data_IF_215766751752
#
_entry.id   IF_215766751752
#
_cell.length_a   1.000
_cell.length_b   1.000
_cell.length_c   1.000
_cell.angle_alpha   90.00
_cell.angle_beta   90.00
_cell.angle_gamma   90.00
#
_symmetry.space_group_name_H-M   'P 1'
#
loop_
_entity.id
_entity.type
_entity.pdbx_description
1 polymer ?
#
# COMPACT_ATOMS: atom_id res chain seq x y z
N UNK A 1 -2.10 -23.23 42.79
CA UNK A 1 -1.85 -21.83 42.83
C UNK A 1 -2.29 -20.86 42.26
N UNK A 2 -3.45 -20.13 42.77
CA UNK A 2 -4.64 -19.57 41.54
C UNK A 2 -3.68 -17.78 41.28
N UNK A 3 -3.54 -18.14 39.99
CA UNK A 3 -2.92 -16.75 39.35
C UNK A 3 -4.41 -16.31 39.01
N UNK A 4 -3.89 -15.47 39.95
CA UNK A 4 -5.26 -13.92 39.88
C UNK A 4 -4.63 -13.04 38.81
N UNK A 5 -5.21 -12.94 37.62
CA UNK A 5 -5.36 -11.80 36.80
C UNK A 5 -5.18 -10.32 37.18
N UNK A 6 -3.66 -9.90 36.17
CA UNK A 6 -3.72 -8.57 36.92
C UNK A 6 -3.99 -7.35 35.06
N UNK A 7 -4.41 -6.79 35.68
CA UNK A 7 -4.84 -5.79 34.25
C UNK A 7 -3.27 -4.43 34.33
N UNK A 8 -3.52 -4.65 32.86
CA UNK A 8 -2.04 -3.71 32.41
C UNK A 8 -2.48 -2.60 31.71
N UNK A 9 -1.86 -1.41 32.27
CA UNK A 9 -2.48 0.05 31.74
C UNK A 9 -1.23 1.02 31.74
N UNK A 10 -1.51 1.57 30.89
CA UNK A 10 -0.40 2.64 30.11
C UNK A 10 -1.14 3.96 30.00
N UNK A 11 -0.40 5.25 30.49
CA UNK A 11 -0.64 7.02 31.02
C UNK A 11 -0.83 7.23 29.55
N UNK A 12 -2.21 7.21 29.99
CA UNK A 12 -2.58 8.25 27.89
C UNK A 12 -2.62 9.85 28.20
N UNK A 13 -2.08 10.14 29.00
CA UNK A 13 -2.02 11.84 29.53
C UNK A 13 -3.03 12.68 30.20
N UNK A 14 -3.38 13.77 30.46
CA UNK A 14 -4.16 14.38 31.49
C UNK A 14 -5.77 14.56 30.60
N UNK A 15 -6.11 13.99 29.81
CA UNK A 15 -6.79 14.30 28.92
C UNK A 15 -7.59 12.65 29.11
N UNK A 16 -6.74 11.53 28.87
CA UNK A 16 -7.18 10.23 28.68
C UNK A 16 -7.54 9.63 29.84
N UNK A 17 -6.13 9.55 30.59
CA UNK A 17 -5.89 8.81 31.91
C UNK A 17 -5.28 7.16 31.37
N UNK A 18 -5.24 6.49 32.75
CA UNK A 18 -4.92 5.22 32.06
C UNK A 18 -5.78 4.17 31.24
N UNK A 19 -5.20 3.90 29.93
CA UNK A 19 -5.86 2.99 29.28
C UNK A 19 -5.45 2.14 29.39
N UNK A 20 -6.34 0.64 29.32
CA UNK A 20 -5.48 -0.58 29.70
C UNK A 20 -4.78 -0.68 27.92
N UNK A 21 -4.06 -1.89 27.97
CA UNK A 21 -3.61 -2.45 27.19
C UNK A 21 -4.96 -3.65 26.42
N UNK A 22 -4.90 -4.10 25.25
CA UNK A 22 -5.27 -5.00 24.89
C UNK A 22 -4.90 -6.21 25.58
N UNK A 23 -5.87 -7.04 25.27
CA UNK A 23 -5.46 -8.74 26.23
C UNK A 23 -4.66 -9.41 25.73
N UNK A 24 -4.00 -9.60 24.76
CA UNK A 24 -2.86 -9.86 24.01
C UNK A 24 -1.20 -9.33 24.58
N UNK A 25 -1.42 -8.43 24.50
CA UNK A 25 -0.11 -7.38 25.15
C UNK A 25 -0.23 -7.24 26.71
N UNK A 26 -1.42 -7.75 27.04
CA UNK A 26 -1.54 -7.73 28.77
C UNK A 26 -0.91 -8.78 29.35
N UNK A 27 -1.41 -10.01 28.16
CA UNK A 27 -0.86 -11.17 28.72
C UNK A 27 0.47 -11.62 28.48
N UNK A 28 0.86 -10.54 27.34
CA UNK A 28 2.70 -10.83 27.13
C UNK A 28 3.42 -10.13 28.34
N UNK A 29 3.11 -8.97 28.67
CA UNK A 29 3.40 -8.17 29.74
C UNK A 29 3.32 -8.77 31.08
N UNK A 30 2.36 -9.48 31.19
CA UNK A 30 2.19 -10.25 32.52
C UNK A 30 2.84 -11.46 32.32
N UNK A 31 3.36 -12.37 31.78
CA UNK A 31 4.49 -13.50 31.00
C UNK A 31 5.34 -12.83 31.36
N UNK A 32 6.13 -11.99 31.06
CA UNK A 32 7.31 -10.93 30.96
C UNK A 32 7.55 -10.36 32.28
N UNK A 33 6.32 -9.77 33.31
CA UNK A 33 6.52 -10.53 34.51
C UNK A 33 6.82 -11.06 35.28
N UNK A 34 5.84 -12.07 35.36
CA UNK A 34 5.99 -12.65 36.33
C UNK A 34 7.41 -14.12 35.44
N UNK A 35 7.86 -13.92 34.51
CA UNK A 35 9.55 -14.45 34.27
C UNK A 35 10.52 -13.52 34.86
N UNK A 36 9.66 -12.65 35.65
CA UNK A 36 11.02 -11.85 36.09
C UNK A 36 12.03 -10.82 35.54
N UNK A 37 11.20 -10.76 34.03
CA UNK A 37 12.22 -9.96 32.37
C UNK A 37 12.61 -8.61 33.05
N UNK A 38 13.63 -8.33 32.94
CA UNK A 38 13.87 -6.26 32.95
C UNK A 38 12.90 -5.45 31.73
N UNK A 39 12.76 -6.17 30.50
CA UNK A 39 12.17 -5.40 29.42
C UNK A 39 11.21 -6.16 28.79
N UNK A 40 10.35 -6.25 28.19
CA UNK A 40 9.47 -6.90 27.20
C UNK A 40 9.30 -5.52 26.04
N UNK A 41 9.17 -6.51 24.71
CA UNK A 41 9.19 -5.94 23.59
C UNK A 41 7.57 -5.94 22.95
N UNK A 42 6.67 -4.38 22.76
CA UNK A 42 5.53 -4.81 22.38
C UNK A 42 5.33 -4.09 21.03
N UNK A 43 4.25 -4.79 20.09
CA UNK A 43 4.30 -4.31 19.10
C UNK A 43 2.67 -3.29 19.30
N UNK A 44 2.16 -2.37 19.34
CA UNK A 44 0.82 -1.99 19.28
C UNK A 44 0.58 -1.06 18.24
N UNK A 45 -0.45 -1.66 17.20
CA UNK A 45 -0.55 -0.76 16.14
C UNK A 45 0.45 -0.33 14.98
N UNK A 46 0.98 -2.15 14.87
CA UNK A 46 2.61 -1.78 13.92
C UNK A 46 4.01 -0.87 14.25
N UNK A 47 3.56 -0.39 15.44
CA UNK A 47 4.42 0.56 16.48
C UNK A 47 5.58 -0.34 17.61
N UNK A 48 7.08 -0.49 17.23
CA UNK A 48 7.23 -1.26 18.54
C UNK A 48 7.33 0.06 19.01
N UNK A 49 6.84 -0.80 20.74
CA UNK A 49 7.69 -0.49 22.14
C UNK A 49 8.61 -0.99 22.80
N UNK A 50 9.39 -0.29 23.45
CA UNK A 50 10.23 -1.15 24.64
C UNK A 50 9.25 -0.60 26.19
N UNK A 51 9.29 -1.81 26.85
CA UNK A 51 8.32 -1.83 28.19
C UNK A 51 9.31 -2.15 29.25
N UNK A 52 9.97 -1.70 29.77
CA UNK A 52 11.15 -1.45 30.84
C UNK A 52 9.80 -1.76 32.15
N UNK A 53 9.99 -3.21 32.87
CA UNK A 53 9.11 -3.21 33.97
C UNK A 53 9.81 -3.15 34.89
N UNK A 54 10.97 -2.76 35.46
CA UNK A 54 11.49 -2.26 36.36
C UNK A 54 11.00 -0.66 36.84
N UNK A 55 10.79 -0.15 35.56
CA UNK A 55 10.86 1.39 35.52
C UNK A 55 9.76 1.70 35.72
N UNK A 56 8.58 0.58 35.06
CA UNK A 56 6.60 0.63 34.90
C UNK A 56 6.86 1.97 34.19
N UNK A 57 7.92 1.60 32.91
CA UNK A 57 7.53 2.85 31.50
C UNK A 57 7.42 1.78 29.97
N UNK A 58 6.83 2.82 29.73
CA UNK A 58 6.63 2.28 27.81
C UNK A 58 7.62 3.23 27.27
N UNK A 59 8.65 3.04 26.33
CA UNK A 59 9.28 3.81 25.53
C UNK A 59 9.13 3.48 24.30
N UNK A 60 8.76 4.52 22.85
CA UNK A 60 8.47 3.93 21.60
C UNK A 60 9.97 4.02 21.02
N UNK A 61 10.06 2.95 20.68
CA UNK A 61 10.98 2.67 19.48
C UNK A 61 11.82 3.89 18.45
N UNK A 62 10.77 4.50 17.61
CA UNK A 62 11.06 5.39 17.04
C UNK A 62 11.13 6.84 17.06
N UNK A 63 10.49 7.15 18.55
CA UNK A 63 10.55 8.68 18.99
C UNK A 63 11.16 8.70 20.29
N UNK A 64 11.47 7.82 21.09
CA UNK A 64 12.57 7.48 22.06
C UNK A 64 11.40 8.52 23.18
N UNK A 65 9.85 8.73 22.81
CA UNK A 65 9.02 9.21 23.83
C UNK A 65 8.34 8.08 25.05
N UNK A 66 8.53 8.35 26.30
CA UNK A 66 8.29 7.75 27.60
C UNK A 66 6.92 7.85 27.89
N UNK A 67 6.01 6.65 28.28
CA UNK A 67 4.93 6.96 29.18
C UNK A 67 5.30 5.99 30.26
N UNK A 68 4.24 6.30 31.43
CA UNK A 68 3.99 5.48 33.17
C UNK A 68 3.35 4.14 32.11
N UNK A 69 3.48 3.23 32.93
CA UNK A 69 2.84 1.98 32.60
C UNK A 69 2.45 1.63 34.14
N UNK A 70 1.29 1.11 34.19
CA UNK A 70 1.04 -0.17 35.75
C UNK A 70 0.31 -1.14 35.93
N UNK A 71 0.64 -1.88 36.67
CA UNK A 71 -0.11 -3.15 36.82
C UNK A 71 -1.11 -3.05 38.20
N UNK A 72 -2.08 -3.58 37.76
CA UNK A 72 -3.05 -3.54 39.49
C UNK A 72 -3.66 -5.26 39.02
N UNK A 73 -3.86 -6.25 40.45
CA UNK A 73 -4.11 -7.51 40.33
C UNK A 73 -5.61 -6.53 40.59
N UNK A 74 -6.03 -8.13 39.73
CA UNK A 74 -7.73 -8.29 39.87
C UNK A 74 -7.90 -9.02 41.02
N UNK A 75 -8.51 -8.48 41.90
CA UNK A 75 -9.09 -9.34 43.38
C UNK A 75 -10.49 -10.11 42.72
N UNK A 76 -10.37 -11.35 42.61
CA UNK A 76 -11.84 -12.30 42.58
C UNK A 76 -12.54 -12.08 43.55
N UNK A 77 -13.75 -11.86 43.43
CA UNK A 77 -14.71 -12.03 44.39
C UNK A 77 -15.23 -13.21 44.60
N UNK A 78 -14.70 -14.04 45.68
CA UNK A 78 -15.46 -15.56 45.45
C UNK A 78 -16.69 -15.57 46.46
N UNK A 79 -18.03 -15.44 46.11
CA UNK A 79 -19.35 -15.70 46.51
C UNK A 79 -19.46 -16.88 47.23
N UNK A 80 -19.61 -17.12 48.12
CA UNK A 80 -20.34 -18.12 49.15
C UNK A 80 -20.45 -17.86 50.45
N UNK A 81 -21.82 -17.41 51.13
CA UNK A 81 -23.42 -18.55 51.14
C UNK A 81 -24.11 -17.76 52.58
N UNK A 82 -24.82 -18.05 52.51
CA UNK A 82 -26.06 -17.61 53.41
C UNK A 82 -25.72 -17.79 54.66
N UNK A 83 -26.32 -16.38 55.46
CA UNK A 83 -27.45 -16.77 56.81
C UNK A 83 -27.75 -15.57 57.37
N UNK A 84 -29.49 -15.48 57.04
CA UNK A 84 -30.33 -15.46 58.34
C UNK A 84 -30.40 -13.82 59.15
N UNK A 85 -31.39 -13.42 59.31
CA UNK A 85 -32.25 -12.14 60.15
C UNK A 85 -31.86 -11.15 60.11
N UNK A 86 -32.46 -10.02 60.03
CA UNK A 86 -33.50 -9.36 60.72
C UNK A 86 -34.86 -8.61 59.85
N UNK A 87 -35.93 -8.86 60.17
CA UNK A 87 -36.99 -8.17 59.42
C UNK A 87 -37.30 -6.67 60.07
N UNK A 88 -37.47 -5.46 59.35
CA UNK A 88 -38.70 -4.49 59.39
C UNK A 88 -38.61 -4.13 58.32
N UNK A 89 -40.29 -3.81 58.12
CA UNK A 89 -41.48 -2.68 57.53
C UNK A 89 -40.99 -2.32 56.31
N UNK A 90 -41.82 -2.52 55.41
CA UNK A 90 -42.48 -1.66 54.04
C UNK A 90 -42.91 -0.44 54.21
N UNK A 91 -43.34 0.30 53.78
CA UNK A 91 -44.44 0.40 52.36
C UNK A 91 -44.19 0.65 50.66
N UNK A 92 -44.23 -0.26 49.83
CA UNK A 92 -45.16 0.43 48.86
C UNK A 92 -46.63 0.90 48.58
N UNK A 93 -47.34 1.20 47.48
CA UNK A 93 -46.75 2.03 46.47
C UNK A 93 -47.38 3.11 45.90
N UNK A 94 -48.20 4.00 44.75
CA UNK A 94 -48.83 2.79 43.56
C UNK A 94 -48.46 3.06 42.19
N UNK A 95 -48.35 2.27 41.26
CA UNK A 95 -48.66 2.49 39.56
C UNK A 95 -50.07 2.79 39.36
N UNK A 96 -49.85 3.36 38.27
CA UNK A 96 -50.75 3.60 36.71
C UNK A 96 -50.75 5.22 36.27
N UNK A 97 -50.93 5.27 35.33
CA UNK A 97 -51.20 4.89 34.15
C UNK A 97 -50.77 5.67 32.59
N UNK A 98 -51.06 5.10 31.57
CA UNK A 98 -50.79 5.54 30.26
C UNK A 98 -51.16 6.92 29.81
N UNK A 99 -50.66 7.99 29.14
CA UNK A 99 -51.26 8.56 28.12
C UNK A 99 -50.19 8.60 26.59
N UNK A 100 -51.30 8.18 25.59
CA UNK A 100 -50.91 8.63 24.06
C UNK A 100 -50.36 10.02 23.58
N UNK A 101 -49.83 10.34 22.31
CA UNK A 101 -49.72 11.29 21.29
C UNK A 101 -48.10 11.32 21.31
N UNK A 102 -47.72 11.56 19.99
CA UNK A 102 -47.63 12.21 18.60
C UNK A 102 -46.83 12.70 17.93
N UNK A 103 -46.64 12.17 16.66
CA UNK A 103 -45.52 12.64 15.39
C UNK A 103 -45.17 13.69 15.69
N UNK A 104 -44.18 14.11 15.05
CA UNK A 104 -43.65 15.20 15.03
C UNK A 104 -43.36 16.13 13.45
N UNK A 105 -44.17 17.58 13.55
CA UNK A 105 -44.04 17.99 12.19
C UNK A 105 -43.39 18.96 11.95
N UNK A 106 -42.76 19.09 10.85
CA UNK A 106 -41.72 19.83 10.21
C UNK A 106 -41.88 21.65 10.34
N UNK A 107 -40.45 22.21 10.37
CA UNK A 107 -40.07 23.38 10.18
C UNK A 107 -38.84 23.70 9.96
N UNK A 108 -38.31 24.09 8.59
CA UNK A 108 -38.07 25.42 7.71
C UNK A 108 -36.96 26.32 8.05
N UNK A 109 -36.52 26.84 6.87
CA UNK A 109 -34.95 27.26 7.19
C UNK A 109 -34.61 28.88 7.14
N UNK A 110 -33.59 29.47 7.60
CA UNK A 110 -33.47 31.06 7.64
C UNK A 110 -33.51 31.48 6.62
N UNK A 111 -33.38 32.75 6.70
CA UNK A 111 -34.13 33.82 5.16
C UNK A 111 -32.99 34.65 4.46
N UNK A 112 -33.10 34.69 3.32
CA UNK A 112 -32.58 36.02 2.69
C UNK A 112 -32.83 37.45 2.86
N UNK A 113 -32.47 38.62 2.79
CA UNK A 113 -32.45 39.79 3.34
C UNK A 113 -31.03 39.90 2.47
N UNK A 114 -30.73 41.59 1.69
CA UNK A 114 -31.87 42.78 1.20
C UNK A 114 -30.77 43.28 -0.88
N UNK A 115 -31.59 43.41 -1.57
CA UNK A 115 -30.78 43.92 -2.76
C UNK A 115 -30.48 45.46 -2.59
N UNK A 116 -29.32 45.77 -3.25
CA UNK A 116 -29.47 47.00 -4.05
C UNK A 116 -29.48 47.04 -5.73
N UNK A 117 -30.49 47.58 -6.16
CA UNK A 117 -31.10 47.91 -8.14
C UNK A 117 -30.21 49.84 -8.35
N UNK A 118 -29.56 49.26 -9.74
CA UNK A 118 -29.98 50.07 -10.15
C UNK A 118 -29.27 49.67 -11.65
N UNK A 119 -30.18 50.58 -12.64
CA UNK A 119 -30.17 49.59 -14.19
C UNK A 119 -29.70 50.79 -15.12
N UNK A 120 -29.26 50.86 -16.28
CA UNK A 120 -28.96 51.49 -17.37
C UNK A 120 -29.81 52.61 -18.03
N UNK A 121 -29.09 53.15 -18.87
CA UNK A 121 -29.23 53.01 -20.54
C UNK A 121 -27.60 52.57 -21.23
N UNK A 122 -27.28 52.08 -22.17
CA UNK A 122 -28.04 51.86 -23.33
C UNK A 122 -27.45 53.12 -24.46
N UNK A 123 -26.58 52.18 -25.77
CA UNK A 123 -26.87 52.20 -27.12
C UNK A 123 -25.91 52.18 -27.72
N UNK A 124 -25.07 52.07 -29.36
CA UNK A 124 -25.75 51.38 -29.79
C UNK A 124 -24.10 51.78 -31.28
N UNK A 125 -23.94 50.34 -31.91
CA UNK A 125 -23.57 50.31 -32.91
C UNK A 125 -22.29 51.59 -33.96
N UNK A 126 -21.64 50.85 -34.61
CA UNK A 126 -21.15 49.90 -35.29
C UNK A 126 -20.71 50.10 -36.42
N UNK A 127 -19.34 49.06 -37.17
CA UNK A 127 -18.76 49.23 -38.31
C UNK A 127 -17.50 49.67 -38.54
N UNK A 128 -16.16 49.00 -39.28
CA UNK A 128 -15.30 49.22 -39.71
C UNK A 128 -15.69 50.34 -41.60
N UNK A 129 -14.78 50.33 -42.01
CA UNK A 129 -13.38 49.52 -42.69
C UNK A 129 -12.23 50.57 -42.80
N UNK A 130 -10.56 49.79 -43.23
CA UNK A 130 -9.75 50.20 -44.14
C UNK A 130 -8.38 50.23 -43.56
N UNK A 131 -8.12 49.18 -44.67
CA UNK A 131 -6.86 48.36 -44.83
C UNK A 131 -5.57 49.61 -45.31
N UNK A 132 -4.33 48.77 -44.47
CA UNK A 132 -2.88 49.16 -45.39
C UNK A 132 -2.01 48.13 -44.30
N UNK A 133 -1.54 47.13 -44.52
CA UNK A 133 -0.15 46.89 -45.57
C UNK A 133 1.08 46.86 -45.46
N UNK A 134 1.68 45.35 -44.90
CA UNK A 134 2.88 45.55 -44.97
C UNK A 134 3.12 44.57 -43.58
N UNK A 135 3.81 43.19 -44.46
CA UNK A 135 5.17 42.69 -44.04
C UNK A 135 4.47 41.33 -43.29
N UNK A 136 4.66 40.15 -43.87
CA UNK A 136 4.67 39.20 -43.07
C UNK A 136 6.13 38.63 -42.99
N UNK A 137 6.77 38.04 -41.86
CA UNK A 137 7.75 37.82 -41.18
C UNK A 137 7.29 36.01 -41.38
N UNK A 138 7.59 35.29 -41.81
CA UNK A 138 6.99 33.98 -41.97
C UNK A 138 7.56 33.61 -40.55
N UNK A 139 6.21 33.93 -39.61
CA UNK A 139 6.02 32.57 -38.10
C UNK A 139 6.53 31.15 -38.46
N UNK A 140 7.08 30.35 -38.22
CA UNK A 140 7.43 29.07 -38.38
C UNK A 140 5.79 28.12 -37.90
N UNK A 141 5.28 27.08 -38.23
CA UNK A 141 4.37 26.66 -38.21
C UNK A 141 3.90 26.27 -36.58
N UNK A 142 2.93 26.42 -35.63
CA UNK A 142 2.75 25.87 -34.50
C UNK A 142 3.02 24.24 -34.55
N UNK A 143 4.22 23.70 -33.69
CA UNK A 143 4.16 22.66 -33.85
C UNK A 143 3.29 21.48 -33.43
N UNK A 144 2.97 20.40 -34.12
CA UNK A 144 1.70 19.72 -33.59
C UNK A 144 1.53 19.34 -32.02
N UNK A 145 0.17 19.86 -31.89
CA UNK A 145 -0.27 19.13 -30.28
C UNK A 145 0.18 17.64 -30.37
N UNK A 146 0.75 17.13 -29.09
CA UNK A 146 0.89 16.11 -28.69
C UNK A 146 -0.29 15.21 -28.53
N UNK A 147 0.00 14.14 -29.15
CA UNK A 147 -1.30 13.35 -29.72
C UNK A 147 -2.19 13.49 -27.90
N UNK A 148 -3.27 13.16 -28.00
CA UNK A 148 -4.52 13.43 -27.33
C UNK A 148 -3.95 12.38 -25.74
N UNK A 149 -3.96 12.89 -24.53
CA UNK A 149 -2.93 12.51 -23.81
C UNK A 149 -3.29 11.24 -22.90
N UNK A 150 -2.05 10.69 -23.10
CA UNK A 150 -2.01 9.36 -22.18
C UNK A 150 -2.26 8.70 -21.15
N UNK A 151 -2.14 10.00 -20.48
CA UNK A 151 -2.43 9.96 -18.58
C UNK A 151 -4.29 10.41 -18.40
N UNK A 152 -4.70 10.95 -19.23
CA UNK A 152 -6.42 10.95 -19.13
C UNK A 152 -7.75 10.09 -19.65
N UNK A 153 -8.24 9.83 -18.92
CA UNK A 153 -9.28 8.82 -19.29
C UNK A 153 -9.49 7.91 -17.81
N UNK A 154 -10.54 7.29 -18.21
CA UNK A 154 -11.20 6.11 -17.18
C UNK A 154 -10.43 4.72 -17.25
N UNK A 155 -9.68 4.23 -16.13
CA UNK A 155 -9.18 2.73 -15.44
C UNK A 155 -10.00 1.90 -14.68
N UNK A 156 -10.51 1.31 -15.18
CA UNK A 156 -10.81 0.17 -14.54
C UNK A 156 -10.09 -1.02 -13.43
N UNK A 157 -10.17 -1.40 -12.49
CA UNK A 157 -9.93 -2.49 -12.02
C UNK A 157 -11.29 -3.18 -11.50
N UNK A 158 -10.79 -4.90 -11.82
CA UNK A 158 -11.92 -6.01 -11.00
C UNK A 158 -11.13 -6.93 -9.77
N UNK A 159 -11.51 -7.02 -8.94
CA UNK A 159 -10.89 -7.70 -7.94
C UNK A 159 -11.27 -9.03 -8.00
N UNK A 160 -10.85 -10.32 -7.44
CA UNK A 160 -11.14 -11.59 -7.34
C UNK A 160 -11.89 -11.70 -6.59
N UNK A 161 -13.17 -12.42 -7.42
CA UNK A 161 -14.04 -13.18 -7.59
C UNK A 161 -14.61 -14.14 -6.78
N UNK A 162 -13.44 -14.94 -6.86
CA UNK A 162 -13.47 -16.62 -6.33
C UNK A 162 -12.37 -16.78 -6.09
N UNK A 163 -12.15 -18.64 -6.30
CA UNK A 163 -10.76 -19.03 -5.48
C UNK A 163 -9.69 -18.74 -5.99
N UNK A 164 -9.09 -17.39 -5.44
CA UNK A 164 -7.82 -17.59 -5.36
C UNK A 164 -6.57 -18.49 -5.23
N UNK A 165 -6.19 -19.32 -6.38
CA UNK A 165 -5.16 -20.07 -6.38
C UNK A 165 -3.13 -20.02 -6.07
N UNK A 166 -3.20 -19.54 -5.21
CA UNK A 166 -2.02 -18.66 -5.14
C UNK A 166 -0.79 -19.52 -5.78
N UNK A 167 -0.90 -20.78 -5.41
CA UNK A 167 -0.02 -22.08 -6.44
C UNK A 167 0.14 -21.59 -7.62
N UNK A 168 -0.81 -21.44 -8.35
CA UNK A 168 -0.90 -21.49 -9.73
C UNK A 168 0.01 -20.15 -10.25
N UNK A 169 -0.23 -18.98 -9.44
CA UNK A 169 -0.24 -17.43 -9.89
C UNK A 169 1.11 -17.62 -9.50
N UNK A 170 1.94 -18.25 -8.67
CA UNK A 170 3.50 -17.81 -7.92
C UNK A 170 3.86 -18.63 -8.47
N UNK A 171 3.59 -20.10 -8.83
CA UNK A 171 4.60 -21.24 -9.25
C UNK A 171 5.00 -21.37 -8.32
N UNK A 172 4.25 -22.17 -7.01
CA UNK A 172 4.80 -22.33 -5.68
C UNK A 172 5.00 -23.65 -5.85
N UNK A 173 6.12 -24.31 -5.31
CA UNK A 173 6.09 -26.10 -5.07
C UNK A 173 6.32 -25.91 -3.76
N UNK A 174 5.37 -27.54 -3.30
CA UNK A 174 5.03 -28.45 -1.75
C UNK A 174 6.79 -29.06 -2.43
N UNK A 175 7.41 -28.49 -0.73
CA UNK A 175 8.41 -29.49 -0.22
C UNK A 175 8.31 -30.40 0.21
N UNK A 176 8.73 -31.60 0.33
CA UNK A 176 8.67 -32.85 1.13
C UNK A 176 10.08 -32.53 2.56
N UNK A 177 9.76 -33.45 3.81
CA UNK A 177 11.28 -32.73 4.23
C UNK A 177 12.19 -33.37 4.35
N UNK A 178 12.51 -34.17 3.74
CA UNK A 178 13.64 -34.34 3.02
C UNK A 178 14.57 -33.45 2.16
N UNK A 179 13.40 -31.95 1.54
CA UNK A 179 13.75 -31.33 0.46
C UNK A 179 14.95 -29.53 1.52
N UNK A 180 14.07 -29.96 2.63
CA UNK A 180 14.83 -28.63 3.24
C UNK A 180 15.69 -29.10 4.65
N UNK A 181 15.94 -28.12 5.16
CA UNK A 181 16.82 -28.43 6.68
C UNK A 181 15.77 -27.92 7.58
N UNK A 182 15.33 -29.32 8.20
CA UNK A 182 14.81 -29.05 9.59
C UNK A 182 14.83 -27.66 10.70
N UNK A 183 16.40 -28.06 10.65
CA UNK A 183 16.54 -26.32 11.56
C UNK A 183 16.98 -25.62 10.64
N UNK A 184 16.60 -24.65 9.79
CA UNK A 184 16.19 -23.74 9.11
C UNK A 184 15.21 -22.94 9.69
N UNK A 185 14.74 -21.77 9.91
CA UNK A 185 13.26 -20.82 9.94
C UNK A 185 13.11 -20.45 9.47
N UNK A 186 11.79 -21.00 9.29
CA UNK A 186 10.82 -19.44 8.17
C UNK A 186 10.79 -17.78 8.69
N UNK A 187 11.47 -17.13 7.33
CA UNK A 187 11.90 -15.71 7.96
C UNK A 187 10.51 -15.15 8.46
N UNK A 188 9.48 -15.46 8.40
CA UNK A 188 7.94 -14.62 8.86
C UNK A 188 7.76 -14.83 10.16
N UNK A 189 7.54 -16.12 10.48
CA UNK A 189 7.46 -16.87 12.15
C UNK A 189 8.72 -16.62 12.77
N UNK A 190 9.85 -16.85 12.78
CA UNK A 190 11.18 -17.16 12.88
C UNK A 190 10.83 -18.70 13.38
N UNK A 191 9.78 -19.67 12.94
CA UNK A 191 9.65 -20.78 13.91
C UNK A 191 10.68 -22.15 12.55
N UNK A 192 11.33 -23.06 13.03
CA UNK A 192 11.67 -24.27 12.15
C UNK A 192 10.67 -24.62 11.06
N UNK A 193 11.36 -24.88 10.28
CA UNK A 193 10.54 -25.68 8.77
C UNK A 193 10.17 -26.46 9.40
N UNK A 194 8.28 -26.79 9.33
CA UNK A 194 7.90 -28.15 9.49
C UNK A 194 7.79 -28.65 10.62
N UNK A 195 7.84 -27.41 11.78
CA UNK A 195 7.81 -27.53 13.40
C UNK A 195 6.14 -27.89 13.62
N UNK A 196 5.07 -27.52 12.55
CA UNK A 196 3.84 -27.67 12.24
C UNK A 196 3.58 -28.67 11.12
N UNK A 197 3.00 -29.80 11.37
CA UNK A 197 3.22 -31.12 10.67
C UNK A 197 1.92 -30.93 9.71
N UNK A 198 0.73 -29.89 10.33
CA UNK A 198 -0.29 -29.28 9.26
C UNK A 198 0.10 -28.02 8.59
N UNK A 199 1.31 -27.10 8.98
CA UNK A 199 1.50 -26.44 8.19
C UNK A 199 2.61 -26.85 6.93
N UNK A 200 2.58 -27.20 5.63
CA UNK A 200 3.59 -27.53 4.65
C UNK A 200 4.28 -26.75 4.50
N UNK A 201 5.85 -26.97 3.81
CA UNK A 201 6.63 -25.45 3.29
C UNK A 201 6.82 -26.01 2.13
N UNK A 202 6.48 -24.78 1.83
CA UNK A 202 6.47 -24.47 -0.27
C UNK A 202 7.72 -23.52 -0.62
N UNK A 203 8.39 -23.36 -1.66
CA UNK A 203 9.25 -22.88 -2.28
C UNK A 203 8.62 -21.95 -3.17
N UNK A 204 8.91 -20.89 -3.23
CA UNK A 204 8.15 -20.07 -4.34
C UNK A 204 8.96 -19.98 -6.17
N UNK A 205 8.60 -19.58 -6.69
CA UNK A 205 9.31 -19.71 -7.87
C UNK A 205 10.49 -18.72 -7.79
N UNK A 206 10.66 -17.41 -6.83
CA UNK A 206 12.46 -17.19 -6.48
C UNK A 206 12.95 -17.98 -5.82
N UNK A 207 12.74 -19.29 -5.17
CA UNK A 207 13.64 -19.92 -4.62
C UNK A 207 13.71 -20.06 -3.32
N UNK A 208 12.82 -18.65 -2.82
CA UNK A 208 12.70 -18.32 -1.27
C UNK A 208 11.43 -19.64 -0.76
N UNK A 209 12.05 -20.21 0.37
CA UNK A 209 11.23 -21.11 1.24
C UNK A 209 10.43 -20.42 2.48
N UNK A 210 8.84 -21.26 2.69
CA UNK A 210 8.18 -20.58 3.93
C UNK A 210 7.37 -22.01 4.09
N UNK A 211 6.62 -21.14 5.68
CA UNK A 211 5.24 -22.37 5.71
C UNK A 211 4.15 -21.62 5.12
N UNK A 212 3.12 -23.15 4.01
CA UNK A 212 2.54 -22.22 3.43
C UNK A 212 1.29 -21.38 3.97
N UNK A 213 0.95 -21.47 4.89
CA UNK A 213 -0.10 -20.68 6.09
C UNK A 213 0.85 -18.99 5.53
N UNK A 214 1.85 -19.56 6.08
CA UNK A 214 2.85 -17.73 6.48
C UNK A 214 2.63 -16.72 4.94
N UNK A 215 2.81 -17.99 3.94
CA UNK A 215 3.63 -16.86 2.21
C UNK A 215 2.19 -16.27 2.38
N UNK A 216 1.05 -17.80 2.40
CA UNK A 216 -0.19 -16.76 1.65
C UNK A 216 -0.89 -16.02 2.39
N UNK A 217 -0.95 -15.60 3.63
CA UNK A 217 -1.19 -14.46 4.56
C UNK A 217 -0.51 -12.87 3.73
N UNK A 218 1.13 -13.31 3.55
CA UNK A 218 1.88 -12.40 3.45
C UNK A 218 1.88 -12.07 1.46
N UNK A 219 1.75 -13.09 0.71
CA UNK A 219 0.90 -12.74 -0.96
C UNK A 219 -0.46 -12.35 -1.33
N UNK A 220 -1.22 -12.63 0.06
CA UNK A 220 -2.69 -11.87 -0.38
C UNK A 220 -2.35 -10.00 0.37
N UNK A 221 -1.66 -9.99 1.20
CA UNK A 221 -1.23 -8.36 1.69
C UNK A 221 -0.32 -7.88 0.68
N UNK A 222 0.56 -8.18 -0.28
CA UNK A 222 1.52 -7.65 -0.73
C UNK A 222 1.85 -9.12 -1.99
N UNK A 223 1.98 -8.40 -3.27
CA UNK A 223 2.30 -9.30 -4.42
C UNK A 223 3.26 -9.58 -4.62
N UNK A 224 4.59 -10.01 -3.48
CA UNK A 224 5.91 -9.75 -3.99
C UNK A 224 6.08 -10.82 -2.88
N UNK A 225 7.41 -11.41 -2.76
CA UNK A 225 8.41 -12.52 -1.70
C UNK A 225 8.92 -11.28 -0.60
N UNK A 226 8.79 -11.85 0.45
CA UNK A 226 8.50 -10.90 1.52
C UNK A 226 10.26 -11.40 2.05
N UNK A 227 10.81 -12.00 1.60
CA UNK A 227 12.58 -12.02 1.63
C UNK A 227 12.96 -11.43 0.51
N UNK A 228 12.83 -12.01 -0.60
CA UNK A 228 13.62 -11.29 -2.03
C UNK A 228 13.28 -10.00 -2.64
N UNK A 229 11.76 -9.80 -2.54
CA UNK A 229 11.50 -8.69 -3.20
C UNK A 229 10.48 -9.04 -4.69
N UNK A 230 10.73 -10.27 -4.86
CA UNK A 230 10.32 -10.60 -6.85
C UNK A 230 8.46 -10.38 -6.45
N UNK A 231 8.87 -9.28 -7.81
CA UNK A 231 7.59 -9.45 -7.75
C UNK A 231 6.58 -10.46 -8.94
N UNK A 232 5.21 -11.02 -8.03
CA UNK A 232 4.32 -11.75 -8.79
C UNK A 232 3.18 -10.92 -10.20
N UNK A 233 3.73 -10.67 -10.97
CA UNK A 233 3.28 -9.77 -12.42
C UNK A 233 1.47 -9.95 -12.06
N UNK A 234 1.24 -11.57 -12.26
CA UNK A 234 -0.04 -12.33 -12.47
C UNK A 234 -1.02 -12.38 -10.94
N UNK A 235 -0.18 -11.79 -9.84
CA UNK A 235 -0.72 -11.70 -8.66
C UNK A 235 -1.41 -10.05 -8.33
N UNK A 236 -2.51 -9.97 -8.98
CA UNK A 236 -3.34 -8.66 -8.62
C UNK A 236 -3.06 -8.41 -6.86
N UNK A 237 -3.14 -7.13 -6.39
CA UNK A 237 -3.20 -6.46 -5.20
C UNK A 237 -4.47 -6.48 -4.24
N UNK A 238 -4.54 -6.15 -3.02
CA UNK A 238 -5.87 -6.49 -1.85
C UNK A 238 -7.05 -5.26 -2.57
N UNK A 239 -7.02 -4.62 -3.33
CA UNK A 239 -7.53 -3.68 -3.89
C UNK A 239 -9.17 -4.09 -4.33
N UNK A 240 -9.87 -3.32 -4.03
CA UNK A 240 -11.63 -3.64 -4.49
C UNK A 240 -11.61 -3.03 -5.65
N UNK A 241 -12.92 -4.53 -6.11
CA UNK A 241 -13.20 -3.44 -7.72
C UNK A 241 -13.54 -2.05 -7.74
N UNK A 242 -13.01 -1.76 -8.47
CA UNK A 242 -13.40 -0.08 -8.74
C UNK A 242 -12.74 1.24 -9.82
N UNK A 243 -13.18 2.29 -10.08
CA UNK A 243 -12.67 2.87 -10.70
C UNK A 243 -11.51 4.03 -10.71
N UNK A 244 -10.75 4.67 -11.62
CA UNK A 244 -9.68 6.09 -11.86
C UNK A 244 -10.02 6.52 -12.69
N UNK A 245 -11.02 7.65 -12.73
CA UNK A 245 -10.78 8.97 -13.79
C UNK A 245 -9.61 9.61 -13.96
N UNK A 246 -8.99 10.27 -15.08
CA UNK A 246 -8.11 11.27 -14.83
C UNK A 246 -8.49 12.53 -15.45
N UNK A 247 -8.36 13.30 -15.15
CA UNK A 247 -8.52 14.47 -16.44
C UNK A 247 -7.43 15.54 -16.01
N UNK A 248 -7.68 16.52 -16.55
CA UNK A 248 -6.69 18.57 -16.69
C UNK A 248 -7.98 19.32 -16.19
N UNK A 249 -7.57 20.17 -15.02
CA UNK A 249 -8.08 21.09 -14.38
C UNK A 249 -7.23 22.58 -14.99
N UNK A 250 -7.77 23.65 -15.12
CA UNK A 250 -7.19 25.33 -15.21
C UNK A 250 -6.38 25.65 -14.10
N UNK A 251 -7.43 24.96 -12.67
CA UNK A 251 -6.81 25.37 -11.60
C UNK A 251 -5.62 24.89 -10.72
N UNK A 252 -4.55 25.85 -10.61
CA UNK A 252 -2.91 25.00 -10.51
C UNK A 252 -2.96 24.64 -8.62
N UNK A 253 -2.25 23.13 -8.44
CA UNK A 253 -1.79 23.22 -7.19
C UNK A 253 -1.08 23.89 -6.37
N UNK A 254 -0.94 24.76 -5.13
CA UNK A 254 -0.39 25.60 -4.56
C UNK A 254 1.15 25.35 -4.90
N UNK A 255 2.08 26.97 -5.50
CA UNK A 255 3.20 26.40 -5.22
C UNK A 255 3.82 25.81 -6.95
N UNK A 256 2.47 25.59 -7.64
CA UNK A 256 3.00 25.15 -9.30
C UNK A 256 2.15 26.29 -9.88
N UNK A 257 2.64 27.67 -9.63
CA UNK A 257 1.87 28.74 -10.40
C UNK A 257 1.94 28.64 -11.97
N UNK A 258 1.23 28.53 -12.82
CA UNK A 258 1.76 28.54 -14.46
C UNK A 258 1.02 26.91 -14.53
N UNK A 259 0.64 25.87 -13.55
CA UNK A 259 0.71 24.62 -14.59
C UNK A 259 -0.61 24.21 -13.96
N UNK A 260 -1.40 23.50 -15.18
CA UNK A 260 -2.60 23.02 -14.87
C UNK A 260 -2.72 21.74 -13.59
N UNK A 261 -3.48 21.24 -13.15
CA UNK A 261 -4.02 20.10 -12.32
C UNK A 261 -4.13 18.98 -12.82
N UNK A 262 -3.58 17.77 -12.83
CA UNK A 262 -4.33 16.52 -12.92
C UNK A 262 -5.31 16.23 -11.75
N UNK A 263 -6.61 16.09 -12.07
CA UNK A 263 -7.32 15.80 -11.08
C UNK A 263 -7.63 13.93 -11.11
N UNK A 264 -7.81 13.17 -10.14
CA UNK A 264 -7.49 11.81 -9.87
C UNK A 264 -8.60 11.49 -8.97
N UNK A 265 -9.99 10.87 -9.99
CA UNK A 265 -10.79 10.57 -8.92
C UNK A 265 -11.57 8.94 -8.99
N UNK A 266 -11.19 9.04 -7.96
CA UNK A 266 -11.43 7.12 -7.69
C UNK A 266 -13.19 6.75 -7.09
N UNK A 267 -13.47 5.84 -7.34
CA UNK A 267 -14.42 5.47 -7.33
C UNK A 267 -14.95 4.05 -6.98
N UNK A 268 -15.33 3.31 -5.59
CA UNK A 268 -15.46 2.32 -5.15
C UNK A 268 -16.40 1.91 -4.72
N UNK A 269 -17.70 1.42 -5.05
CA UNK A 269 -19.12 0.77 -5.13
C UNK A 269 -19.05 -0.26 -3.28
N UNK A 270 -19.91 -0.03 -2.52
CA UNK A 270 -19.92 -1.02 -1.06
C UNK A 270 -19.76 -2.09 -1.67
N UNK A 271 -19.46 -3.08 -1.66
CA UNK A 271 -19.39 -4.33 -1.77
C UNK A 271 -19.08 -5.47 -1.12
N UNK A 272 -18.53 -7.03 -0.92
CA UNK A 272 -18.23 -7.90 0.01
C UNK A 272 -16.87 -8.14 -0.47
N UNK A 273 -16.24 -8.34 0.68
CA UNK A 273 -14.84 -9.01 0.77
C UNK A 273 -14.49 -10.05 0.00
N UNK A 274 -13.47 -10.03 -1.20
CA UNK A 274 -13.25 -10.74 -2.03
C UNK A 274 -12.35 -11.98 -1.19
N UNK A 275 -11.33 -13.10 -1.42
CA UNK A 275 -10.54 -14.19 -0.60
C UNK A 275 -9.51 -13.68 -0.57
N UNK A 276 -8.69 -12.06 -1.14
CA UNK A 276 -7.46 -11.43 -0.93
C UNK A 276 -7.68 -10.40 0.28
N UNK A 277 -8.87 -10.27 0.80
CA UNK A 277 -9.01 -9.30 1.25
C UNK A 277 -9.10 -10.10 3.18
N UNK A 278 -9.10 -9.32 3.74
CA UNK A 278 -9.10 -9.79 5.15
C UNK A 278 -9.86 -10.37 5.74
N UNK A 279 -11.22 -10.32 5.46
CA UNK A 279 -12.83 -10.90 6.13
C UNK A 279 -13.07 -11.44 5.06
N UNK A 280 -12.96 -12.32 3.68
CA UNK A 280 -13.81 -12.87 3.03
C UNK A 280 -15.00 -13.20 3.40
N UNK A 281 -16.00 -11.91 2.57
CA UNK A 281 -17.49 -12.23 2.40
C UNK A 281 -18.33 -11.26 3.59
N UNK A 282 -17.19 -10.75 4.20
CA UNK A 282 -18.08 -9.68 5.34
C UNK A 282 -18.05 -8.62 4.16
N UNK A 283 -19.23 -7.39 4.57
CA UNK A 283 -19.33 -6.60 3.68
C UNK A 283 -18.20 -5.51 4.31
N UNK A 284 -17.88 -4.60 2.84
CA UNK A 284 -17.24 -3.16 3.31
C UNK A 284 -17.91 -1.81 2.65
N UNK A 285 -17.58 -0.61 3.31
CA UNK A 285 -18.21 0.49 2.73
C UNK A 285 -17.64 1.29 1.79
N UNK A 286 -18.05 1.76 0.79
CA UNK A 286 -17.88 2.15 -0.78
C UNK A 286 -16.72 3.69 0.02
N UNK A 287 -16.47 4.22 -1.09
CA UNK A 287 -16.15 5.41 -1.22
C UNK A 287 -15.58 5.89 -2.30
N UNK A 288 -15.75 7.83 -2.46
CA UNK A 288 -15.21 8.35 -3.80
C UNK A 288 -14.58 9.22 -3.24
N UNK A 289 -13.04 9.49 -4.05
CA UNK A 289 -12.23 10.47 -3.31
C UNK A 289 -11.40 11.41 -4.51
N UNK A 290 -11.02 12.50 -4.50
CA UNK A 290 -10.33 13.48 -5.23
C UNK A 290 -8.89 13.83 -4.81
N UNK A 291 -8.48 13.49 -5.97
CA UNK A 291 -6.91 14.11 -5.75
C UNK A 291 -6.08 14.96 -6.61
N UNK A 292 -5.23 15.00 -6.53
CA UNK A 292 -4.67 16.92 -7.31
C UNK A 292 -2.86 16.29 -7.01
N UNK A 293 -2.60 16.31 -8.60
CA UNK A 293 -1.05 16.68 -8.77
C UNK A 293 -0.53 17.64 -9.95
N UNK A 294 0.14 18.77 -9.65
CA UNK A 294 0.15 19.53 -10.94
C UNK A 294 0.69 18.47 -12.18
N UNK A 295 0.61 19.38 -13.37
CA UNK A 295 0.61 18.87 -14.77
C UNK A 295 2.45 19.32 -14.83
N UNK A 296 3.32 19.39 -14.38
CA UNK A 296 4.83 19.37 -14.46
C UNK A 296 4.97 17.92 -14.54
N UNK A 297 6.34 18.07 -14.80
CA UNK A 297 7.43 16.63 -15.56
C UNK A 297 7.09 15.80 -14.44
N UNK A 298 7.53 16.26 -12.77
CA UNK A 298 7.40 15.10 -12.16
C UNK A 298 5.77 14.62 -11.21
N UNK A 299 4.76 15.36 -11.87
CA UNK A 299 3.55 15.41 -11.98
C UNK A 299 3.22 13.87 -12.66
N UNK A 300 3.33 14.29 -14.21
CA UNK A 300 3.42 12.79 -14.98
C UNK A 300 4.40 12.07 -14.98
N UNK A 301 5.20 11.70 -14.52
CA UNK A 301 5.64 10.66 -13.82
C UNK A 301 5.22 10.45 -12.83
N UNK A 302 4.74 10.73 -11.40
CA UNK A 302 3.31 10.29 -10.67
C UNK A 302 1.93 9.97 -11.13
N UNK A 303 1.64 10.42 -12.31
CA UNK A 303 0.11 9.85 -12.73
C UNK A 303 0.08 8.50 -13.09
N UNK A 304 1.70 8.15 -14.34
CA UNK A 304 1.90 7.31 -14.72
C UNK A 304 1.91 6.41 -13.70
N UNK A 305 2.93 6.33 -12.85
CA UNK A 305 3.01 5.48 -10.80
C UNK A 305 1.63 5.56 -10.75
N UNK A 306 0.77 6.34 -10.34
CA UNK A 306 -0.33 5.98 -9.94
C UNK A 306 -1.97 5.57 -10.77
N UNK A 307 -1.58 5.40 -11.89
CA UNK A 307 -2.13 4.72 -12.67
C UNK A 307 -2.09 2.92 -13.26
N UNK A 308 -0.84 2.78 -12.92
CA UNK A 308 0.05 1.58 -13.23
C UNK A 308 -0.08 0.77 -11.75
N UNK A 309 -0.18 1.50 -10.86
CA UNK A 309 -0.29 0.85 -9.22
C UNK A 309 -1.99 0.56 -9.13
N UNK A 310 -2.97 1.68 -9.58
CA UNK A 310 -4.25 0.57 -9.93
C UNK A 310 -4.83 -0.08 -10.70
N UNK A 311 -4.17 -0.08 -11.82
CA UNK A 311 -4.21 -1.53 -12.36
C UNK A 311 -3.80 -3.07 -12.20
N UNK A 312 -2.51 -2.62 -11.04
CA UNK A 312 -2.32 -3.53 -10.30
C UNK A 312 -3.09 -3.99 -8.90
N UNK A 313 -4.17 -3.29 -8.61
CA UNK A 313 -4.72 -3.21 -7.52
C UNK A 313 -4.09 -2.70 -6.14
N UNK A 314 -3.29 -1.80 -6.31
CA UNK A 314 -1.89 -1.55 -5.41
C UNK A 314 -2.18 -0.18 -4.47
N UNK A 315 -2.99 1.23 -4.96
CA UNK A 315 -3.65 2.22 -4.34
C UNK A 315 -4.43 1.72 -3.68
N UNK A 316 -5.26 1.20 -2.96
CA UNK A 316 -6.05 1.04 -1.84
C UNK A 316 -6.42 -0.50 -1.53
N UNK A 317 -6.82 -0.60 -0.43
CA UNK A 317 -7.02 -1.84 0.27
C UNK A 317 -7.80 -1.63 1.03
N UNK A 318 -8.73 -2.88 1.73
CA UNK A 318 -9.76 -2.81 2.37
C UNK A 318 -8.99 -3.23 3.94
N UNK A 319 -9.70 -1.93 4.60
CA UNK A 319 -8.42 -2.01 6.48
C UNK A 319 -9.58 -1.43 6.98
N UNK A 320 -8.64 -1.11 8.42
CA UNK A 320 -9.46 0.25 9.39
C UNK A 320 -9.07 1.78 8.79
N UNK A 321 -9.81 2.49 8.96
CA UNK A 321 -9.78 3.49 8.69
C UNK A 321 -9.17 4.34 10.08
N UNK A 322 -7.90 5.29 9.77
CA UNK A 322 -7.28 4.92 10.47
C UNK A 322 -7.74 6.55 10.98
N UNK A 323 -8.61 7.67 10.65
CA UNK A 323 -8.98 8.56 11.01
C UNK A 323 -10.50 8.89 11.65
N UNK A 324 -11.14 7.59 11.46
CA UNK A 324 -12.24 7.32 11.90
C UNK A 324 -12.22 6.03 12.75
N UNK A 325 -11.72 5.25 12.87
CA UNK A 325 -11.19 3.96 13.78
C UNK A 325 -12.33 2.66 12.73
N UNK A 326 -13.21 3.14 11.92
CA UNK A 326 -13.67 1.96 11.29
C UNK A 326 -13.25 0.75 10.95
N UNK A 327 -13.28 -0.19 10.73
CA UNK A 327 -13.01 -1.47 10.20
C UNK A 327 -13.67 -1.82 9.10
N UNK A 328 -13.40 -2.70 8.07
CA UNK A 328 -14.34 -2.60 7.02
C UNK A 328 -14.17 -1.22 5.94
N UNK A 329 -13.31 -0.68 5.80
CA UNK A 329 -13.31 0.69 4.76
C UNK A 329 -12.15 0.52 3.80
N UNK A 330 -12.34 0.98 2.80
CA UNK A 330 -11.50 1.12 1.66
C UNK A 330 -10.62 2.42 1.95
N UNK A 331 -9.29 1.87 2.23
CA UNK A 331 -8.48 3.00 2.71
C UNK A 331 -6.95 3.16 1.85
N UNK A 332 -6.23 4.08 1.76
CA UNK A 332 -5.38 3.97 1.07
C UNK A 332 -3.98 3.30 1.27
N UNK A 333 -3.26 2.53 0.08
CA UNK A 333 -1.86 1.68 0.43
C UNK A 333 -1.12 2.94 -0.07
N UNK A 334 -1.10 3.98 -1.01
CA UNK A 334 -0.05 5.09 -1.12
C UNK A 334 -0.69 5.94 -0.96
N UNK A 335 0.03 6.83 -0.55
CA UNK A 335 -0.60 8.45 -0.06
C UNK A 335 -1.09 9.17 -1.05
N UNK A 336 -1.69 9.93 -1.59
CA UNK A 336 -2.02 11.28 -2.32
C UNK A 336 -2.72 12.44 -1.76
N UNK A 337 -2.77 13.19 -2.31
CA UNK A 337 -3.32 14.98 -2.60
C UNK A 337 -4.37 14.78 -2.06
N UNK A 338 -5.24 15.10 -1.29
CA UNK A 338 -6.58 14.96 -1.52
C UNK A 338 -7.16 16.99 -1.74
N UNK A 339 -5.96 17.73 -1.84
CA UNK A 339 -6.08 19.26 -1.52
C UNK A 339 -5.60 19.85 -2.62
N UNK A 340 -5.90 21.18 -2.90
CA UNK A 340 -4.71 21.43 -4.14
C UNK A 340 -3.70 22.54 -2.97
N UNK A 341 -4.33 23.12 -1.69
CA UNK A 341 -3.59 23.92 -0.92
C UNK A 341 -3.62 23.61 0.65
N UNK A 342 -3.00 24.35 1.82
CA UNK A 342 -3.06 23.97 2.71
C UNK A 342 -1.80 23.12 3.25
N UNK A 343 -1.14 22.96 2.50
CA UNK A 343 0.53 22.18 2.62
C UNK A 343 0.25 20.78 2.87
N UNK A 344 1.12 19.84 3.72
CA UNK A 344 1.34 18.57 4.41
C UNK A 344 -0.28 18.46 5.42
N UNK A 345 -0.19 19.23 5.94
CA UNK A 345 -1.48 19.28 7.31
C UNK A 345 -2.84 18.40 6.80
N UNK A 346 -2.69 19.57 5.31
CA UNK A 346 -4.27 19.80 4.86
C UNK A 346 -4.00 18.23 3.71
N UNK A 347 -3.14 17.55 3.84
CA UNK A 347 -2.77 16.67 2.78
C UNK A 347 -2.79 17.42 1.32
N UNK A 348 -2.81 18.50 1.21
CA UNK A 348 -2.31 19.38 -0.24
C UNK A 348 -1.01 19.89 -0.48
N UNK A 349 -1.02 20.94 -1.18
CA UNK A 349 0.39 21.28 -2.05
C UNK A 349 0.23 23.26 -1.00
N UNK A 350 1.48 23.59 -1.00
CA UNK A 350 3.01 23.44 -1.65
C UNK A 350 3.20 22.18 -0.51
N UNK A 351 4.10 21.09 -1.56
CA UNK A 351 5.09 19.60 -0.69
C UNK A 351 5.81 19.18 -1.80
N UNK A 352 6.85 19.71 -1.30
CA UNK A 352 8.29 19.74 -2.81
C UNK A 352 8.84 18.46 -2.81
N UNK A 353 8.59 18.15 -1.66
CA UNK A 353 8.72 16.41 -1.09
C UNK A 353 7.70 15.07 -1.95
N UNK A 354 6.60 15.66 -1.95
CA UNK A 354 5.91 14.27 -2.49
C UNK A 354 5.93 13.55 -3.85
N UNK A 355 6.15 14.38 -4.78
CA UNK A 355 6.60 13.54 -6.00
C UNK A 355 7.33 12.31 -5.45
N UNK A 356 8.38 12.41 -4.89
CA UNK A 356 10.08 11.75 -4.54
C UNK A 356 9.07 10.84 -3.34
N UNK A 357 8.28 10.73 -2.78
CA UNK A 357 7.29 10.38 -1.48
C UNK A 357 6.89 8.88 -2.24
N UNK A 358 5.61 9.61 -3.18
CA UNK A 358 5.51 8.81 -3.95
C UNK A 358 5.81 7.63 -4.25
N UNK A 359 6.77 8.24 -5.56
CA UNK A 359 7.92 7.51 -6.23
C UNK A 359 8.36 6.31 -5.15
N UNK A 360 8.99 6.61 -4.01
CA UNK A 360 9.60 5.65 -3.32
C UNK A 360 8.90 4.52 -2.63
N UNK A 361 7.25 5.14 -2.65
CA UNK A 361 6.34 4.14 -1.71
C UNK A 361 5.88 2.77 -3.21
N UNK A 362 5.76 3.88 -4.36
CA UNK A 362 5.50 3.21 -5.45
C UNK A 362 6.68 1.68 -5.87
N UNK A 363 7.65 2.51 -5.57
CA UNK A 363 9.00 1.20 -5.80
C UNK A 363 9.03 0.52 -4.90
N UNK A 364 8.53 0.77 -3.68
CA UNK A 364 8.40 -0.17 -2.57
C UNK A 364 7.45 -1.64 -2.56
N UNK A 365 6.62 -1.27 -3.51
CA UNK A 365 5.45 -2.00 -4.47
C UNK A 365 6.05 -2.37 -5.53
N UNK A 366 7.08 -2.53 -5.94
CA UNK A 366 8.16 -2.69 -7.47
C UNK A 366 7.57 -2.57 -8.32
N UNK A 367 6.73 -1.11 -8.26
CA UNK A 367 6.33 -0.13 -9.34
C UNK A 367 7.69 0.56 -9.66
N UNK A 368 7.97 0.10 -11.08
CA UNK A 368 9.24 0.86 -11.73
C UNK A 368 8.99 1.70 -12.73
N UNK A 369 8.55 3.33 -13.01
CA UNK A 369 8.84 3.46 -14.67
C UNK A 369 9.93 3.30 -15.57
N UNK A 370 10.23 2.56 -16.17
CA UNK A 370 11.18 2.54 -17.29
C UNK A 370 11.12 3.31 -18.49
N UNK A 371 11.76 4.66 -18.06
CA UNK A 371 11.53 5.99 -18.86
C UNK A 371 12.11 5.54 -20.27
N UNK A 372 12.33 3.95 -20.44
CA UNK A 372 12.58 3.86 -21.84
C UNK A 372 11.21 3.19 -22.63
N UNK A 373 9.89 2.78 -22.21
CA UNK A 373 9.34 2.02 -22.75
C UNK A 373 7.99 2.96 -24.02
N UNK A 374 8.26 4.50 -23.44
CA UNK A 374 7.39 5.45 -24.13
C UNK A 374 8.33 5.72 -25.45
N UNK A 375 9.97 6.00 -25.49
CA UNK A 375 10.71 5.19 -26.18
C UNK A 375 10.60 4.39 -27.28
N UNK A 376 10.46 3.34 -26.82
CA UNK A 376 10.23 2.00 -27.99
C UNK A 376 9.20 2.04 -28.76
N UNK A 377 7.71 2.66 -27.68
CA UNK A 377 6.39 2.37 -28.78
C UNK A 377 6.62 3.80 -29.77
N UNK A 378 7.64 4.59 -29.59
CA UNK A 378 7.61 5.67 -30.38
C UNK A 378 8.32 5.21 -31.71
N UNK A 379 9.34 4.54 -32.01
CA UNK A 379 10.61 3.87 -32.48
C UNK A 379 9.90 2.90 -33.20
N UNK A 380 8.63 1.93 -32.44
CA UNK A 380 7.93 0.87 -33.16
C UNK A 380 6.91 1.16 -34.40
N UNK A 381 6.19 2.36 -33.87
CA UNK A 381 5.08 3.35 -34.33
C UNK A 381 5.82 4.15 -35.48
N UNK A 382 7.04 4.43 -35.42
CA UNK A 382 7.88 5.31 -36.54
C UNK A 382 8.10 4.40 -37.76
N UNK A 383 9.13 3.47 -37.07
CA UNK A 383 8.92 2.20 -37.72
C UNK A 383 7.55 1.48 -38.86
N UNK A 384 6.66 1.42 -38.52
CA UNK A 384 5.44 1.05 -38.84
C UNK A 384 5.32 1.67 -40.11
N UNK A 385 5.19 3.39 -39.62
CA UNK A 385 4.40 4.11 -40.80
C UNK A 385 5.85 4.46 -41.69
N UNK A 386 6.75 4.12 -41.36
CA UNK A 386 7.49 3.97 -42.84
C UNK A 386 7.95 3.18 -43.60
N UNK A 387 7.35 1.80 -43.22
CA UNK A 387 6.61 0.72 -44.05
C UNK A 387 5.60 1.02 -44.83
N UNK A 388 4.58 1.42 -43.87
CA UNK A 388 3.51 1.64 -44.73
C UNK A 388 3.40 2.96 -46.05
N UNK A 389 4.36 3.81 -45.53
CA UNK A 389 4.60 5.02 -46.54
C UNK A 389 5.61 4.49 -47.78
N UNK A 390 6.14 3.48 -47.40
CA UNK A 390 7.01 2.79 -48.74
C UNK A 390 6.15 1.72 -49.25
N UNK A 391 5.47 1.59 -48.85
CA UNK A 391 4.02 0.25 -49.67
C UNK A 391 3.21 0.94 -50.24
N UNK A 392 3.61 2.44 -50.42
CA UNK A 392 1.93 3.28 -51.26
C UNK A 392 3.41 3.73 -52.37
N UNK A 393 4.22 4.01 -52.73
CA UNK A 393 5.11 4.67 -53.71
C UNK A 393 5.47 3.52 -54.89
N UNK A 394 4.93 2.28 -55.14
CA UNK A 394 5.27 1.44 -55.76
C UNK A 394 4.49 0.61 -56.72
N UNK A 395 3.69 0.90 -57.67
CA UNK A 395 2.99 0.34 -58.70
C UNK A 395 1.76 1.15 -59.16
N UNK A 396 2.12 1.98 -60.45
CA UNK A 396 2.04 1.81 -61.95
C UNK A 396 2.60 1.58 -63.39
N UNK A 397 3.09 0.39 -63.65
CA UNK A 397 3.23 0.51 -65.42
C UNK A 397 3.78 -0.77 -65.58
N UNK A 398 3.04 -1.18 -66.33
CA UNK A 398 2.85 -1.91 -67.70
C UNK A 398 2.45 -3.44 -67.67
N UNK A 399 1.96 -3.89 -68.74
CA UNK A 399 1.15 -4.90 -68.62
C UNK A 399 1.96 -6.53 -69.58
N UNK A 400 1.41 -7.57 -69.34
CA UNK A 400 1.27 -8.51 -70.49
C UNK A 400 2.88 -9.04 -71.50
N UNK A 401 2.85 -10.47 -70.87
CA UNK A 401 2.87 -11.35 -71.69
C UNK A 401 3.75 -12.62 -71.94
N UNK A 402 3.22 -13.52 -72.46
CA UNK A 402 3.63 -14.97 -73.30
C UNK A 402 3.50 -16.33 -71.52
N UNK A 403 2.92 -17.24 -72.38
CA UNK A 403 2.81 -18.51 -72.06
C UNK A 403 3.65 -19.06 -71.84
N UNK A 404 2.95 -20.99 -71.11
CA UNK A 404 3.96 -21.94 -71.55
C UNK A 404 4.53 -22.36 -70.54
N UNK A 405 4.12 -23.71 -69.68
CA UNK A 405 4.57 -24.80 -70.17
C UNK A 405 5.49 -25.97 -69.34
N UNK A 406 5.23 -26.74 -68.43
CA UNK A 406 6.52 -27.78 -67.66
C UNK A 406 6.75 -28.26 -66.91
N UNK A 407 5.62 -29.59 -66.57
CA UNK A 407 5.54 -30.75 -65.69
C UNK A 407 6.90 -30.68 -65.17
N UNK A 408 6.78 -31.25 -63.86
CA UNK A 408 7.59 -32.59 -63.32
C UNK A 408 7.71 -32.49 -61.92
N UNK A 409 7.31 -32.99 -60.87
CA UNK A 409 7.33 -33.93 -59.65
C UNK A 409 8.66 -35.22 -60.07
N UNK A 410 9.45 -35.23 -58.84
CA UNK A 410 8.71 -35.87 -57.88
C UNK A 410 9.12 -36.08 -56.12
N UNK A 411 8.34 -36.73 -55.50
CA UNK A 411 8.20 -37.22 -54.05
C UNK A 411 9.54 -37.79 -53.58
N UNK A 412 10.06 -37.88 -52.64
CA UNK A 412 10.51 -38.99 -52.11
C UNK A 412 11.35 -38.63 -50.22
N UNK A 413 10.27 -39.28 -49.13
CA UNK A 413 10.75 -39.34 -48.20
C UNK A 413 11.92 -40.10 -47.67
N UNK A 414 12.49 -39.51 -46.51
CA UNK A 414 13.51 -40.75 -45.43
C UNK A 414 13.34 -39.50 -44.17
N UNK A 415 13.18 -40.20 -42.78
CA UNK A 415 13.19 -40.74 -41.80
C UNK A 415 14.44 -39.53 -40.75
N UNK A 416 14.42 -39.27 -39.86
CA UNK A 416 14.78 -39.42 -38.70
C UNK A 416 16.08 -38.72 -38.04
N UNK A 417 16.39 -38.44 -36.68
CA UNK A 417 16.77 -37.00 -35.96
C UNK A 417 18.45 -37.55 -35.54
N UNK A 418 19.28 -36.15 -35.48
CA UNK A 418 20.82 -36.83 -34.22
C UNK A 418 20.27 -36.34 -33.28
N UNK A 419 20.19 -36.92 -32.16
CA UNK A 419 21.33 -36.76 -31.02
C UNK A 419 21.52 -35.93 -30.11
N UNK A 420 21.64 -35.57 -29.03
CA UNK A 420 21.91 -34.86 -28.03
C UNK A 420 23.90 -35.21 -28.42
N UNK A 421 24.13 -34.14 -27.38
CA UNK A 421 25.55 -33.60 -26.70
C UNK A 421 25.78 -31.81 -26.26
N UNK A 422 26.89 -31.44 -25.56
CA UNK A 422 27.20 -32.44 -23.85
C UNK A 422 26.90 -31.00 -23.23
N UNK A 423 27.02 -30.92 -21.62
CA UNK A 423 27.91 -30.33 -20.97
C UNK A 423 29.09 -29.74 -20.44
N UNK A 424 29.52 -28.97 -20.51
CA UNK A 424 30.76 -28.47 -20.32
C UNK A 424 30.72 -26.82 -18.90
N UNK A 425 30.59 -27.88 -17.62
CA UNK A 425 32.03 -28.16 -16.90
C UNK A 425 32.68 -26.62 -16.73
N UNK A 426 32.68 -26.50 -15.16
CA UNK A 426 32.96 -25.26 -14.42
C UNK A 426 34.85 -25.52 -14.44
N UNK A 427 35.33 -24.25 -14.03
CA UNK A 427 36.69 -24.44 -13.87
C UNK A 427 36.89 -23.68 -12.81
N UNK A 428 36.87 -24.04 -11.61
CA UNK A 428 37.97 -23.78 -10.39
C UNK A 428 39.64 -22.83 -10.53
N UNK A 429 39.63 -22.15 -9.40
CA UNK A 429 41.27 -21.79 -9.45
C UNK A 429 41.55 -21.48 -7.77
N UNK A 430 42.36 -22.20 -7.38
CA UNK A 430 42.66 -22.38 -5.90
C UNK A 430 43.62 -21.68 -5.88
N UNK A 431 44.31 -20.54 -4.57
CA UNK A 431 45.70 -20.08 -4.17
C UNK A 431 44.88 -19.88 -2.97
N UNK A 432 45.14 -20.54 -1.74
CA UNK A 432 45.75 -20.58 -0.38
C UNK A 432 47.02 -19.91 0.23
N UNK A 433 46.09 -19.92 1.32
CA UNK A 433 46.64 -18.92 2.80
C UNK A 433 48.01 -19.67 2.81
N UNK A 434 48.58 -18.59 4.00
CA UNK A 434 49.31 -18.83 4.97
C UNK A 434 49.03 -17.94 6.48
N UNK A 435 49.14 -19.45 7.55
CA UNK A 435 49.15 -19.14 9.04
C UNK A 435 49.08 -18.16 9.79
N UNK A 436 48.74 -17.82 10.98
CA UNK A 436 49.17 -16.89 12.02
C UNK A 436 50.21 -17.20 12.69
N UNK A 437 50.65 -17.08 13.81
CA UNK A 437 51.19 -17.21 15.17
C UNK A 437 50.78 -16.97 16.07
N UNK A 438 50.81 -17.44 17.17
CA UNK A 438 49.93 -17.36 19.02
C UNK A 438 51.21 -16.48 19.16
N UNK A 439 50.65 -15.54 20.65
CA UNK A 439 50.73 -15.88 21.71
C UNK A 439 50.72 -14.32 23.06
N UNK A 440 50.59 -14.81 23.94
CA UNK A 440 50.67 -13.99 25.23
C UNK A 440 49.94 -12.79 25.94
N UNK A 441 49.34 -13.34 27.11
CA UNK A 441 49.17 -12.19 28.23
C UNK A 441 50.27 -11.43 28.46
N UNK A 442 49.63 -10.28 29.20
CA UNK A 442 50.19 -9.20 29.78
C UNK A 442 49.55 -8.53 30.79
N UNK A 443 49.57 -8.72 32.01
CA UNK A 443 48.98 -7.69 32.65
C UNK A 443 49.26 -6.25 32.82
N UNK A 444 48.31 -5.34 33.31
CA UNK A 444 49.07 -4.20 33.77
C UNK A 444 47.97 -3.37 34.55
N UNK A 445 47.93 -3.28 35.53
CA UNK A 445 47.73 -2.22 36.62
C UNK A 445 48.28 -1.60 36.89
N UNK A 446 47.64 0.00 37.10
CA UNK A 446 48.62 1.07 37.45
C UNK A 446 46.82 2.09 37.49
N UNK A 447 46.07 2.75 38.22
CA UNK A 447 46.91 3.47 39.73
C UNK A 447 46.37 4.56 39.46
N UNK A 448 45.92 5.65 40.50
CA UNK A 448 45.73 6.97 40.54
C UNK A 448 44.13 6.81 40.07
N UNK A 449 43.43 7.82 40.85
CA UNK A 449 43.39 8.18 42.46
C UNK A 449 42.58 9.94 42.48
N UNK A 450 41.45 9.77 43.43
CA UNK A 450 41.38 11.10 44.26
C UNK A 450 40.45 10.76 44.65
N UNK A 451 39.74 10.83 46.51
CA UNK A 451 39.09 11.05 47.07
C UNK A 451 38.35 12.46 46.83
N UNK A 452 36.86 12.96 47.08
CA UNK A 452 36.17 13.87 47.39
C UNK A 452 35.23 13.43 47.72
N UNK A 453 34.39 13.52 49.34
CA UNK A 453 34.02 14.57 49.72
C UNK A 453 32.57 15.34 49.43
N UNK A 454 31.52 15.77 49.26
CA UNK A 454 30.54 15.17 50.86
C UNK A 454 29.23 16.23 50.42
N UNK A 455 28.32 15.53 51.27
CA UNK A 455 27.08 16.54 51.41
C UNK A 455 26.37 17.75 49.96
N UNK A 456 25.36 17.59 49.81
CA UNK A 456 23.99 17.80 50.60
C UNK A 456 23.00 16.84 50.21
#
# INVERSE_FOLDING_TARGET
MSSGGARWEWDGGASVGWVPYDEEAAQQLELAHAAGRKSTRLLIRDVGYTINLGQMAQQNESTRFCRAVRRTPVEEDTADGDDAAACVDAPQPPSRARARRSAPAARAPPPAAMAAKSAVPARLRAAAPGAHGGAARRRSPPRAAAPADELEGTVRFASHDGQLELAHVTDWRLLLPSEYDPEAECAITCCPFGHDRADPVVKLSCGCMFNQSTVERALLAKPQCPICRFQFEELLGPMPSGTMTVWREDEPCEGNDGARSFVLHYAFPSGRQGPQHPQPGIPYDGTERLCFVPDTTDGRRTVRLLREAFRRGLTFKIGTSITTGRANQVTWAIHHKTSRYGGTPAHGYPDPSYHARCAAECAALGLLIDEGSAAAGEAERTAEQAEGDSARTGGDDQAEAAAQSGANAPVSACDEPPAKMPRRATRSAKGKMPVAPTAAKRDRSSGTGRTARRSQ
#
